data_IF_461547617645
#
_entry.id   IF_461547617645
#
_cell.length_a   1.000
_cell.length_b   1.000
_cell.length_c   1.000
_cell.angle_alpha   90.00
_cell.angle_beta   90.00
_cell.angle_gamma   90.00
#
_symmetry.space_group_name_H-M   'P 1'
#
loop_
_entity.id
_entity.type
_entity.pdbx_description
1 polymer ?
#
# COMPACT_ATOMS: atom_id res chain seq x y z
N UNK A 1 9.33 8.68 -4.21
CA UNK A 1 8.43 8.58 -5.32
C UNK A 1 9.32 9.42 -6.62
N UNK A 2 9.14 9.07 -8.10
CA UNK A 2 9.67 10.14 -9.10
C UNK A 2 8.71 11.14 -9.53
N UNK A 3 9.38 11.99 -9.30
CA UNK A 3 9.00 13.37 -10.15
C UNK A 3 9.61 14.35 -11.07
N UNK A 4 9.49 14.78 -12.10
CA UNK A 4 10.12 14.93 -13.24
C UNK A 4 11.30 13.90 -13.71
N UNK A 5 10.94 12.59 -13.44
CA UNK A 5 11.83 11.72 -13.90
C UNK A 5 12.87 11.70 -12.71
N UNK A 6 13.12 11.61 -11.66
CA UNK A 6 13.89 11.84 -10.61
C UNK A 6 13.51 11.32 -9.32
N UNK A 7 14.09 10.57 -8.47
CA UNK A 7 13.54 10.15 -7.09
C UNK A 7 13.65 11.15 -6.58
N UNK A 8 12.75 11.56 -5.86
CA UNK A 8 12.15 12.98 -4.81
C UNK A 8 11.42 12.34 -3.33
N UNK A 9 11.92 13.39 -2.56
CA UNK A 9 12.41 12.35 -0.93
C UNK A 9 10.21 13.11 -0.89
N UNK A 10 8.67 12.98 -0.15
CA UNK A 10 7.99 13.80 0.03
C UNK A 10 7.62 13.20 1.38
N UNK A 11 6.90 14.34 2.35
CA UNK A 11 6.34 14.26 3.59
C UNK A 11 5.27 13.11 3.69
N UNK A 12 5.50 11.97 5.07
CA UNK A 12 3.78 11.86 4.70
C UNK A 12 3.08 12.26 5.75
N UNK A 13 1.99 11.88 5.30
CA UNK A 13 0.65 12.87 5.40
C UNK A 13 0.47 14.10 4.64
N UNK A 14 0.91 14.30 3.56
CA UNK A 14 1.45 15.49 2.61
C UNK A 14 0.49 14.54 1.21
N UNK A 15 0.23 16.16 0.16
CA UNK A 15 -0.66 15.80 -0.68
C UNK A 15 -2.10 14.83 -0.53
N UNK A 16 -2.45 15.39 0.00
CA UNK A 16 -4.18 15.05 0.28
C UNK A 16 -4.83 14.67 -0.86
N UNK A 17 -5.79 13.93 -1.43
CA UNK A 17 -6.90 13.77 -2.25
C UNK A 17 -7.73 12.75 -1.98
N UNK A 18 -8.97 13.41 -2.91
CA UNK A 18 -10.07 12.44 -2.87
C UNK A 18 -10.28 11.14 -3.87
N UNK A 19 -10.28 9.98 -3.55
CA UNK A 19 -10.32 8.71 -4.55
C UNK A 19 -11.70 7.87 -4.16
N UNK A 20 -12.35 7.66 -5.58
CA UNK A 20 -13.71 7.17 -4.87
C UNK A 20 -14.32 6.07 -5.37
N UNK A 21 -14.22 4.89 -5.00
CA UNK A 21 -14.61 3.38 -4.97
C UNK A 21 -15.40 2.78 -5.23
N UNK A 22 -16.25 2.07 -6.15
CA UNK A 22 -17.60 1.59 -5.75
C UNK A 22 -18.16 0.93 -4.47
N UNK A 23 -19.73 1.53 -4.36
CA UNK A 23 -20.10 0.93 -3.23
C UNK A 23 -19.55 -0.78 -2.57
N UNK A 24 -19.60 -1.08 -1.50
CA UNK A 24 -19.80 0.19 -0.33
C UNK A 24 -18.45 0.63 0.17
N UNK A 25 -17.47 0.78 -0.37
CA UNK A 25 -16.45 1.46 -0.02
C UNK A 25 -16.87 2.99 -0.39
N UNK A 26 -17.09 3.11 -1.34
CA UNK A 26 -17.33 4.62 -1.60
C UNK A 26 -16.33 6.27 -1.17
N UNK A 27 -15.96 7.11 -0.83
CA UNK A 27 -15.21 7.83 -0.67
C UNK A 27 -13.83 7.71 0.31
N UNK A 28 -12.61 7.68 -0.36
CA UNK A 28 -11.60 7.70 0.36
C UNK A 28 -10.33 8.86 0.46
N UNK A 29 -9.43 9.14 1.53
CA UNK A 29 -8.78 9.77 1.46
C UNK A 29 -7.15 9.53 0.96
N UNK A 30 -6.45 9.90 0.04
CA UNK A 30 -5.23 9.05 -0.12
C UNK A 30 -3.78 10.08 -0.19
N UNK A 31 -3.19 9.87 0.30
CA UNK A 31 -1.79 10.55 0.88
C UNK A 31 -0.75 9.67 1.18
N UNK A 32 0.37 10.66 1.20
CA UNK A 32 1.77 9.73 1.41
C UNK A 32 1.98 9.27 3.12
N UNK A 33 2.44 8.26 2.69
CA UNK A 33 3.24 7.14 4.27
C UNK A 33 4.52 7.08 3.09
N UNK A 34 5.25 6.19 4.11
CA UNK A 34 6.69 5.83 3.91
C UNK A 34 6.63 4.34 3.24
N UNK A 35 7.66 3.97 2.55
CA UNK A 35 7.62 2.67 1.67
C UNK A 35 6.90 2.16 1.09
N UNK A 36 5.81 2.73 0.18
CA UNK A 36 5.31 2.05 -1.12
C UNK A 36 5.46 1.17 -1.92
N UNK A 37 6.48 1.70 -3.03
CA UNK A 37 7.18 2.18 -3.91
C UNK A 37 8.27 1.21 -4.23
N UNK A 38 8.96 1.43 -2.79
CA UNK A 38 10.14 0.68 -2.49
C UNK A 38 11.50 1.14 -3.32
N UNK A 39 12.01 0.06 -4.21
CA UNK A 39 12.94 0.63 -5.54
C UNK A 39 12.72 1.17 -6.43
N UNK A 40 11.60 1.13 -6.58
CA UNK A 40 10.75 1.28 -8.18
C UNK A 40 11.38 2.98 -8.60
N UNK A 41 11.15 3.69 -7.51
CA UNK A 41 11.92 5.37 -8.07
C UNK A 41 13.28 5.36 -8.60
N UNK A 42 13.87 4.37 -8.30
CA UNK A 42 15.61 4.25 -8.97
C UNK A 42 15.60 3.72 -10.03
N UNK A 43 15.01 2.57 -10.18
CA UNK A 43 14.71 1.37 -11.11
C UNK A 43 14.02 2.24 -12.40
N UNK A 44 13.38 3.14 -12.34
CA UNK A 44 12.57 4.03 -13.08
C UNK A 44 13.15 5.54 -13.30
N UNK A 45 13.81 5.13 -12.68
CA UNK A 45 14.42 6.76 -13.02
C UNK A 45 14.66 7.11 -14.46
N UNK A 46 14.26 8.30 -15.26
CA UNK A 46 14.24 8.70 -16.63
C UNK A 46 13.40 7.92 -17.35
N UNK A 47 12.75 6.69 -16.76
CA UNK A 47 11.94 5.81 -17.60
C UNK A 47 10.58 6.46 -17.41
N UNK A 48 10.05 6.80 -16.28
CA UNK A 48 9.10 7.43 -16.27
C UNK A 48 8.44 8.72 -15.48
N UNK A 49 8.06 9.90 -15.61
CA UNK A 49 8.30 11.07 -15.19
C UNK A 49 7.78 11.50 -14.22
N UNK A 50 6.54 10.61 -13.28
CA UNK A 50 5.60 10.44 -11.92
C UNK A 50 5.54 9.61 -12.00
N UNK A 51 5.74 8.72 -10.86
CA UNK A 51 5.46 7.41 -10.19
C UNK A 51 4.92 7.86 -8.74
N UNK A 52 4.28 7.87 -8.23
CA UNK A 52 3.83 7.79 -6.97
C UNK A 52 2.90 6.17 -6.09
N UNK A 53 3.07 6.96 -4.65
CA UNK A 53 2.24 5.51 -4.16
C UNK A 53 1.26 6.49 -3.09
N UNK A 54 0.12 6.48 -3.10
CA UNK A 54 -0.55 6.80 -1.82
C UNK A 54 -1.19 5.64 -0.94
N UNK A 55 -1.17 5.73 0.69
CA UNK A 55 -2.47 5.01 1.35
C UNK A 55 -3.35 5.69 1.03
N UNK A 56 -4.79 4.70 0.95
CA UNK A 56 -6.13 4.88 0.92
C UNK A 56 -6.78 4.77 2.78
N UNK A 57 -7.42 5.61 3.03
CA UNK A 57 -8.32 5.77 4.43
C UNK A 57 -9.19 6.46 4.13
N UNK A 58 -10.29 5.78 5.14
CA UNK A 58 -11.60 6.80 5.06
C UNK A 58 -11.68 8.17 5.53
N UNK A 59 -12.14 8.97 5.40
CA UNK A 59 -12.33 10.66 5.31
C UNK A 59 -12.23 11.19 7.32
N UNK A 60 -11.47 11.87 7.60
CA UNK A 60 -10.66 12.00 8.68
C UNK A 60 -9.60 11.43 9.05
N UNK A 61 -9.03 10.66 8.83
CA UNK A 61 -7.75 10.04 8.79
C UNK A 61 -6.33 10.89 9.14
N UNK A 62 -6.51 11.89 8.13
CA UNK A 62 -5.31 12.86 7.60
C UNK A 62 -5.75 13.83 8.92
N UNK A 63 -6.76 14.10 9.23
CA UNK A 63 -7.13 15.58 10.10
C UNK A 63 -6.88 15.25 11.53
N UNK A 64 -6.80 14.05 11.97
CA UNK A 64 -6.11 13.38 13.26
C UNK A 64 -4.87 13.16 13.07
N UNK A 65 -4.58 12.45 12.39
CA UNK A 65 -2.82 11.72 12.16
C UNK A 65 -1.78 13.07 11.80
N UNK A 66 -1.98 13.97 11.35
CA UNK A 66 -1.46 15.22 11.10
C UNK A 66 -1.13 16.23 12.30
N UNK A 67 -2.11 16.68 12.88
CA UNK A 67 -2.04 17.50 14.19
C UNK A 67 -1.20 16.83 15.11
N UNK A 68 -1.32 15.32 15.71
CA UNK A 68 -0.20 14.24 16.24
C UNK A 68 0.83 14.11 16.09
N UNK A 69 1.17 14.25 14.33
CA UNK A 69 2.61 14.52 13.88
C UNK A 69 3.37 15.82 14.25
N UNK A 70 2.51 17.07 14.06
CA UNK A 70 3.19 18.62 14.34
C UNK A 70 3.64 18.52 15.15
N UNK A 71 2.46 17.97 16.50
CA UNK A 71 2.96 17.74 18.08
C UNK A 71 4.06 17.48 18.35
N UNK A 72 4.86 16.30 17.81
CA UNK A 72 6.20 15.96 17.95
C UNK A 72 5.25 14.45 18.78
N UNK A 73 4.35 14.09 18.37
CA UNK A 73 3.77 12.58 19.13
C UNK A 73 4.36 11.27 18.16
N UNK A 74 4.47 11.43 16.98
CA UNK A 74 4.95 10.65 16.90
C UNK A 74 6.96 10.14 16.38
N UNK A 75 7.46 11.35 17.03
CA UNK A 75 8.74 11.97 17.04
C UNK A 75 9.45 10.27 17.70
N UNK A 76 10.73 10.47 17.29
CA UNK A 76 11.82 9.24 18.31
C UNK A 76 12.71 9.48 18.79
N UNK A 77 13.34 10.70 18.23
CA UNK A 77 14.02 11.68 19.60
C UNK A 77 13.44 11.40 21.19
N UNK A 78 14.26 11.20 22.18
CA UNK A 78 13.86 10.64 23.39
C UNK A 78 13.42 12.45 23.88
N UNK A 79 12.61 12.53 24.90
CA UNK A 79 12.37 13.85 25.63
C UNK A 79 12.25 13.65 27.28
N UNK A 80 13.10 14.51 28.10
CA UNK A 80 12.78 13.92 29.80
C UNK A 80 11.82 14.50 30.10
N UNK A 81 10.96 13.07 30.62
CA UNK A 81 9.76 13.31 31.20
C UNK A 81 9.85 12.56 32.93
N UNK A 82 9.95 14.27 33.81
CA UNK A 82 10.18 13.67 35.15
C UNK A 82 11.30 13.04 35.08
N UNK A 83 12.54 13.22 34.89
CA UNK A 83 14.01 12.69 35.32
C UNK A 83 13.99 11.23 34.45
N UNK A 84 13.29 11.15 33.30
CA UNK A 84 13.13 9.88 32.67
C UNK A 84 13.44 10.01 31.31
N UNK A 85 14.05 9.25 30.16
CA UNK A 85 13.57 9.13 29.08
C UNK A 85 12.86 8.58 28.45
N UNK A 86 11.88 9.29 27.78
CA UNK A 86 10.79 8.44 26.82
C UNK A 86 10.82 8.66 25.47
N UNK A 87 10.47 8.18 24.81
CA UNK A 87 10.63 8.39 23.57
C UNK A 87 9.06 8.81 22.93
N UNK A 88 8.44 9.87 22.41
CA UNK A 88 7.12 10.04 22.12
C UNK A 88 6.11 9.17 21.30
N UNK A 89 6.59 8.81 20.28
CA UNK A 89 5.81 7.77 19.17
C UNK A 89 5.80 6.09 20.47
N UNK A 90 7.01 5.60 21.15
CA UNK A 90 7.05 4.91 21.55
C UNK A 90 5.65 4.78 22.78
N UNK A 91 5.21 6.00 23.16
CA UNK A 91 4.36 6.10 24.56
C UNK A 91 3.01 6.34 23.46
N UNK A 92 2.85 7.20 22.61
CA UNK A 92 1.85 6.72 21.57
C UNK A 92 1.25 5.76 21.69
N UNK A 93 2.01 5.11 20.59
CA UNK A 93 1.61 3.47 20.27
C UNK A 93 0.93 2.98 21.39
N UNK A 94 1.94 2.33 23.16
CA UNK A 94 1.69 1.91 23.66
C UNK A 94 -0.02 2.64 24.27
N UNK A 95 -0.28 3.75 24.44
CA UNK A 95 -1.33 4.45 24.86
C UNK A 95 -2.58 4.07 23.73
N UNK A 96 -2.32 4.07 22.80
CA UNK A 96 -3.53 4.11 21.30
C UNK A 96 -4.00 2.97 21.14
N UNK A 97 -2.90 1.54 21.15
CA UNK A 97 -3.16 0.15 20.54
C UNK A 97 -3.91 -0.68 21.28
N UNK A 98 -4.69 -0.49 22.41
CA UNK A 98 -5.04 -0.99 23.16
C UNK A 98 -7.11 -0.10 22.59
N UNK A 99 -7.00 1.10 22.54
CA UNK A 99 -7.96 1.20 21.62
C UNK A 99 -8.51 1.09 20.31
N UNK A 100 -7.58 0.85 19.95
CA UNK A 100 -7.41 0.22 17.86
C UNK A 100 -7.61 -0.78 17.76
N UNK A 101 -7.31 -1.95 18.54
CA UNK A 101 -6.92 -3.38 18.47
C UNK A 101 -9.05 -3.87 18.52
N UNK A 102 -9.24 -3.90 17.33
CA UNK A 102 -10.93 -5.00 17.15
C UNK A 102 -10.53 -6.31 16.71
N UNK A 103 -10.43 -7.24 18.00
CA UNK A 103 -10.55 -8.89 17.75
C UNK A 103 -11.28 -9.35 16.63
N UNK A 104 -12.69 -8.94 16.37
CA UNK A 104 -13.39 -9.48 15.66
C UNK A 104 -13.56 -8.12 14.75
N UNK A 105 -12.32 -7.81 14.06
CA UNK A 105 -12.36 -6.89 12.61
C UNK A 105 -12.67 -7.29 11.18
N UNK A 106 -13.42 -6.72 10.61
CA UNK A 106 -13.61 -7.47 9.22
C UNK A 106 -13.01 -6.29 8.18
N UNK A 107 -12.09 -6.93 7.55
CA UNK A 107 -11.21 -6.02 6.67
C UNK A 107 -11.61 -6.04 5.31
N UNK A 108 -11.33 -4.98 4.97
CA UNK A 108 -11.22 -4.97 3.48
C UNK A 108 -9.73 -4.46 2.82
N UNK A 109 -9.68 -4.98 1.88
CA UNK A 109 -8.31 -4.07 1.08
C UNK A 109 -8.60 -3.58 -0.42
N UNK A 110 -8.39 -1.87 -0.48
CA UNK A 110 -8.91 -1.57 -1.65
C UNK A 110 -7.35 -0.89 -2.33
N UNK A 111 -6.99 -1.18 -3.50
CA UNK A 111 -6.13 -0.96 -4.47
C UNK A 111 -6.67 -0.75 -5.69
N UNK A 112 -5.70 0.82 -6.32
CA UNK A 112 -5.96 0.72 -7.68
C UNK A 112 -4.69 1.50 -8.08
N UNK A 113 -4.57 0.88 -9.09
CA UNK A 113 -3.08 1.78 -9.92
C UNK A 113 -3.36 2.43 -11.17
N UNK A 114 -3.40 3.73 -11.79
CA UNK A 114 -3.58 4.06 -13.01
C UNK A 114 -1.99 4.58 -13.54
N UNK A 115 -2.21 4.21 -14.47
CA UNK A 115 -0.61 4.41 -15.96
C UNK A 115 -1.39 5.35 -16.95
N UNK A 116 -0.75 6.33 -17.10
CA UNK A 116 -0.84 7.45 -17.94
C UNK A 116 -0.04 7.27 -19.17
N UNK A 117 0.02 7.30 -20.66
CA UNK A 117 1.06 7.26 -21.13
C UNK A 117 1.09 8.65 -22.22
N UNK A 118 2.20 8.78 -23.01
CA UNK A 118 2.25 10.33 -23.35
C UNK A 118 1.10 10.79 -24.35
N UNK A 119 0.56 10.14 -25.15
CA UNK A 119 -0.77 9.91 -25.66
C UNK A 119 -1.75 9.98 -25.56
N UNK A 120 -1.96 10.56 -24.21
CA UNK A 120 -3.86 10.17 -23.52
C UNK A 120 -3.64 9.19 -23.58
N UNK A 121 -2.78 7.73 -23.86
CA UNK A 121 -3.40 6.32 -23.80
C UNK A 121 -3.22 6.41 -22.28
N UNK A 122 -4.06 5.13 -21.49
CA UNK A 122 -3.79 4.89 -20.28
C UNK A 122 -4.61 3.41 -19.98
N UNK A 123 -4.31 2.80 -19.12
CA UNK A 123 -4.97 1.77 -18.34
C UNK A 123 -5.29 1.87 -16.71
N UNK A 124 -6.11 1.67 -16.06
CA UNK A 124 -5.92 1.50 -14.77
C UNK A 124 -6.69 -0.23 -14.44
N UNK A 125 -6.03 -0.29 -13.23
CA UNK A 125 -6.50 -1.38 -12.46
C UNK A 125 -7.20 -1.21 -11.05
N UNK A 126 -8.11 -2.33 -10.99
CA UNK A 126 -8.32 -2.12 -9.49
C UNK A 126 -9.20 -3.39 -8.72
N UNK A 127 -8.48 -3.58 -7.06
CA UNK A 127 -9.19 -4.69 -6.77
C UNK A 127 -9.46 -4.26 -5.38
N UNK A 128 -10.44 -4.93 -5.57
CA UNK A 128 -11.02 -5.04 -4.20
C UNK A 128 -11.87 -6.33 -3.36
N UNK A 129 -10.95 -6.46 -2.58
CA UNK A 129 -11.13 -8.34 -1.32
C UNK A 129 -11.37 -7.63 -0.34
N UNK A 130 -11.63 -8.81 0.62
CA UNK A 130 -13.41 -8.26 1.81
C UNK A 130 -12.92 -9.71 2.51
N UNK A 131 -13.09 -9.64 4.25
CA UNK A 131 -12.27 -10.37 4.60
C UNK A 131 -13.84 -12.14 4.48
N UNK A 132 -12.72 -12.77 4.37
CA UNK A 132 -13.58 -14.57 3.97
C UNK A 132 -14.12 -15.06 5.49
N UNK A 133 -15.28 -14.64 5.42
CA UNK A 133 -16.36 -15.19 6.18
C UNK A 133 -16.21 -16.71 6.41
N UNK A 134 -16.01 -17.32 5.33
CA UNK A 134 -15.85 -19.38 5.52
C UNK A 134 -14.63 -19.85 6.14
N UNK A 135 -13.90 -19.16 5.44
CA UNK A 135 -12.30 -19.29 5.95
C UNK A 135 -11.92 -18.93 7.03
N UNK A 136 -12.59 -17.65 7.93
CA UNK A 136 -12.27 -16.63 8.87
C UNK A 136 -10.22 -16.20 8.39
N UNK A 137 -10.16 -15.24 7.22
CA UNK A 137 -9.28 -14.60 6.64
C UNK A 137 -9.57 -13.47 6.37
N UNK A 138 -9.08 -12.63 7.02
CA UNK A 138 -8.73 -11.31 6.77
C UNK A 138 -8.29 -11.44 5.06
N UNK A 139 -8.77 -9.60 4.48
CA UNK A 139 -8.39 -9.73 2.91
C UNK A 139 -6.86 -9.11 2.85
N UNK A 140 -6.46 -8.29 3.76
CA UNK A 140 -4.92 -8.36 3.93
C UNK A 140 -4.04 -9.36 3.89
N UNK A 141 -4.61 -10.74 4.49
CA UNK A 141 -3.69 -11.73 4.83
C UNK A 141 -3.68 -12.63 3.34
N UNK A 142 -5.33 -12.32 2.40
CA UNK A 142 -5.61 -13.26 1.41
C UNK A 142 -4.80 -12.89 0.14
N UNK A 143 -4.99 -10.93 0.03
CA UNK A 143 -3.73 -10.55 -0.73
C UNK A 143 -2.51 -10.16 -0.25
N UNK A 144 -1.90 -10.50 0.88
CA UNK A 144 -0.45 -10.12 0.86
C UNK A 144 0.13 -12.03 0.83
N UNK A 145 -0.57 -12.61 1.30
CA UNK A 145 -0.29 -14.23 1.49
C UNK A 145 -0.29 -14.79 0.22
N UNK A 146 -1.44 -14.91 -0.16
CA UNK A 146 -1.64 -15.29 -1.55
C UNK A 146 -1.13 -15.21 -3.05
N UNK A 147 -0.26 -14.05 -3.21
CA UNK A 147 0.54 -12.88 -3.76
C UNK A 147 2.19 -13.59 -3.43
N UNK A 148 2.66 -14.01 -2.22
CA UNK A 148 3.94 -14.38 -1.56
C UNK A 148 3.94 -16.02 -2.61
N UNK A 149 2.41 -16.60 -2.11
CA UNK A 149 2.70 -18.34 -2.43
C UNK A 149 2.59 -18.66 -3.97
N UNK A 150 1.65 -18.11 -4.86
CA UNK A 150 1.75 -17.72 -5.81
C UNK A 150 3.25 -17.45 -6.26
N UNK A 151 3.83 -16.61 -6.16
CA UNK A 151 4.75 -16.18 -7.07
C UNK A 151 6.06 -17.56 -6.53
N UNK A 152 5.69 -18.00 -4.90
CA UNK A 152 6.74 -19.47 -5.19
C UNK A 152 6.21 -20.35 -5.66
N UNK A 153 4.99 -20.59 -6.13
CA UNK A 153 4.70 -21.62 -6.91
C UNK A 153 5.01 -21.60 -8.39
N UNK A 154 5.01 -20.22 -9.05
CA UNK A 154 5.08 -19.97 -10.33
C UNK A 154 7.02 -20.39 -10.56
N UNK A 155 7.61 -20.41 -9.33
CA UNK A 155 9.17 -20.24 -9.32
C UNK A 155 9.41 -21.94 -9.64
N UNK A 156 8.54 -22.48 -8.55
CA UNK A 156 8.62 -24.01 -8.40
C UNK A 156 8.27 -24.29 -9.73
N UNK A 157 7.40 -24.20 -10.62
CA UNK A 157 6.65 -24.50 -11.53
C UNK A 157 7.55 -23.91 -13.25
N UNK A 158 8.86 -23.31 -12.84
CA UNK A 158 9.48 -22.60 -13.75
C UNK A 158 8.79 -21.67 -14.47
N UNK A 159 8.13 -21.16 -14.10
CA UNK A 159 7.12 -20.06 -14.93
C UNK A 159 7.83 -18.85 -14.48
N UNK A 160 8.79 -18.72 -13.59
CA UNK A 160 9.50 -17.74 -13.61
C UNK A 160 11.23 -18.25 -13.96
N UNK A 161 11.14 -17.67 -15.29
CA UNK A 161 12.67 -18.06 -15.69
C UNK A 161 13.93 -17.20 -15.28
N UNK A 162 13.47 -16.29 -14.70
CA UNK A 162 14.71 -15.59 -14.60
C UNK A 162 15.73 -15.64 -12.83
N UNK A 163 16.70 -15.60 -13.35
CA UNK A 163 17.76 -16.48 -12.04
C UNK A 163 18.55 -14.96 -10.81
N UNK A 164 18.77 -15.25 -10.06
CA UNK A 164 18.93 -14.14 -9.11
C UNK A 164 18.48 -13.00 -8.60
N UNK A 165 18.32 -12.38 -7.76
CA UNK A 165 17.39 -11.02 -7.10
C UNK A 165 17.41 -9.92 -8.21
N UNK A 166 15.69 -10.48 -7.93
CA UNK A 166 15.08 -9.81 -9.19
C UNK A 166 14.02 -8.77 -8.67
N UNK A 167 13.20 -7.63 -9.29
CA UNK A 167 12.19 -7.25 -8.33
C UNK A 167 10.68 -8.09 -9.06
N UNK A 168 9.78 -8.11 -8.36
CA UNK A 168 8.43 -8.75 -9.44
C UNK A 168 7.85 -8.37 -10.14
N UNK A 169 8.21 -7.03 -10.86
CA UNK A 169 8.20 -6.45 -12.33
C UNK A 169 8.92 -6.73 -13.28
N UNK A 170 9.95 -7.52 -13.16
CA UNK A 170 11.42 -7.88 -14.00
C UNK A 170 10.95 -9.54 -14.19
N UNK A 171 10.48 -10.04 -13.00
CA UNK A 171 10.54 -11.49 -13.05
C UNK A 171 9.25 -11.87 -13.18
N UNK A 172 8.15 -11.62 -12.49
CA UNK A 172 6.89 -12.02 -12.61
C UNK A 172 6.03 -12.26 -14.02
N UNK A 173 5.32 -12.62 -14.54
CA UNK A 173 4.65 -12.87 -15.81
C UNK A 173 3.49 -12.31 -15.12
N UNK A 174 3.08 -10.95 -15.26
CA UNK A 174 1.62 -10.59 -15.08
C UNK A 174 0.41 -11.35 -15.65
N UNK A 175 0.41 -11.59 -16.31
CA UNK A 175 -0.87 -12.51 -16.98
C UNK A 175 -1.09 -13.55 -16.33
N UNK A 176 -0.21 -14.20 -15.89
CA UNK A 176 -0.28 -15.78 -15.53
C UNK A 176 -0.61 -15.31 -14.11
N UNK A 177 0.13 -14.50 -13.12
CA UNK A 177 0.25 -14.19 -11.94
C UNK A 177 -1.40 -13.15 -11.55
N UNK A 178 -2.03 -13.06 -11.99
CA UNK A 178 -3.44 -12.39 -12.23
C UNK A 178 -4.46 -13.45 -12.00
N UNK A 179 -3.98 -14.25 -13.17
CA UNK A 179 -5.06 -15.58 -13.59
C UNK A 179 -5.04 -16.48 -12.32
N UNK A 180 -3.48 -16.62 -11.66
CA UNK A 180 -3.14 -17.81 -10.18
C UNK A 180 -4.21 -16.55 -8.93
N UNK A 181 -4.09 -15.73 -8.94
CA UNK A 181 -4.55 -15.03 -7.70
C UNK A 181 -6.44 -15.16 -7.90
N UNK A 182 -6.86 -15.16 -9.95
CA UNK A 182 -8.00 -15.28 -9.87
C UNK A 182 -8.50 -16.35 -9.10
N UNK A 183 -7.87 -17.50 -9.82
CA UNK A 183 -8.10 -19.16 -8.56
C UNK A 183 -8.85 -18.82 -7.45
N UNK A 184 -8.46 -18.08 -6.91
CA UNK A 184 -7.81 -18.20 -5.74
C UNK A 184 -9.11 -17.17 -5.33
N UNK A 185 -9.89 -16.44 -6.02
CA UNK A 185 -11.28 -15.08 -5.60
C UNK A 185 -10.29 -13.85 -5.55
N UNK A 186 -8.93 -13.57 -5.84
CA UNK A 186 -8.52 -12.29 -5.27
C UNK A 186 -8.37 -11.74 -7.07
N UNK A 187 -9.49 -10.75 -7.27
CA UNK A 187 -9.89 -10.62 -8.72
C UNK A 187 -8.99 -8.79 -8.62
N UNK A 188 -8.57 -8.86 -9.24
CA UNK A 188 -7.70 -7.88 -10.10
C UNK A 188 -8.54 -7.34 -11.27
N UNK A 189 -9.24 -6.44 -11.80
CA UNK A 189 -10.05 -5.91 -12.91
C UNK A 189 -9.43 -4.77 -13.23
N UNK A 190 -9.40 -4.30 -14.67
CA UNK A 190 -9.22 -3.47 -15.79
C UNK A 190 -10.26 -2.43 -15.71
N UNK A 191 -10.02 -1.28 -15.53
CA UNK A 191 -11.23 -0.41 -15.66
C UNK A 191 -11.32 0.08 -16.57
N UNK A 192 -12.54 0.26 -17.68
CA UNK A 192 -12.61 0.74 -19.06
C UNK A 192 -12.92 2.15 -18.79
#
# INVERSE_FOLDING_TARGET
MLRDGRPTRVDALSELEQVTFPPPVGALEAFHTGGGISILPWAYEGKVRTMEYKTLRYPGHVAVMRPIRELGLLDVTPVKVKGKEVVPRDLFIAAVSPKLTKPEGRDLVALRVDVRGHNGQGAAWQLLDYYDEARGISAMMRTTGYSLAVTGLMQVEGRIAVQGVRTPDEAVPFADYVAELGKRGVEIRELT
#
